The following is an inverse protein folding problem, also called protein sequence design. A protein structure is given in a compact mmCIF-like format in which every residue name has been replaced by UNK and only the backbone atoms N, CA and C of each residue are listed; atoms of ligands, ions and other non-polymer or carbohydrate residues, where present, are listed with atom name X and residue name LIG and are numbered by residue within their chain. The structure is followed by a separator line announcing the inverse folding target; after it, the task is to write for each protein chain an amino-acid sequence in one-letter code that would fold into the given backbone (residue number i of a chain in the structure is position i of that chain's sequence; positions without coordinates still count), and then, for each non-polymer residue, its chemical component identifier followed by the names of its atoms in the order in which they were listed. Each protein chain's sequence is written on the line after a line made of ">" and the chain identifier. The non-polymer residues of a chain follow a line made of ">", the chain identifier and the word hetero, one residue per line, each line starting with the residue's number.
data_IF_737288747502
#
_entry.id   IF_737288747502
#
_cell.length_a   1.000
_cell.length_b   1.000
_cell.length_c   1.000
_cell.angle_alpha   90.00
_cell.angle_beta   90.00
_cell.angle_gamma   90.00
#
_symmetry.space_group_name_H-M   'P 1'
#
loop_
_entity.id
_entity.type
_entity.pdbx_description
1 polymer ?
#
# COMPACT_ATOMS: atom_id res chain seq x y z
N UNK A 1 24.53 -15.45 -10.08
CA UNK A 1 22.98 -15.08 -9.30
C UNK A 1 23.15 -13.65 -9.91
N UNK A 2 21.84 -13.76 -10.88
CA UNK A 2 21.51 -12.09 -11.23
C UNK A 2 21.18 -11.28 -10.25
N UNK A 3 21.15 -9.85 -10.18
CA UNK A 3 20.27 -9.14 -9.14
C UNK A 3 19.22 -9.56 -8.70
N UNK A 4 18.14 -10.14 -9.86
CA UNK A 4 16.43 -9.70 -9.25
C UNK A 4 16.68 -11.36 -8.16
N UNK A 5 17.08 -12.42 -8.60
CA UNK A 5 17.07 -13.27 -7.69
C UNK A 5 17.95 -13.29 -6.37
N UNK A 6 19.14 -12.96 -6.33
CA UNK A 6 19.78 -12.07 -5.22
C UNK A 6 18.88 -11.42 -4.58
N UNK A 7 18.16 -10.24 -4.72
CA UNK A 7 17.74 -9.18 -3.70
C UNK A 7 15.89 -9.86 -3.57
N UNK A 8 15.80 -11.07 -3.86
CA UNK A 8 14.43 -12.09 -3.43
C UNK A 8 15.06 -12.82 -2.03
N UNK A 9 16.30 -13.65 -1.94
CA UNK A 9 16.46 -14.32 -1.65
C UNK A 9 17.06 -13.84 -0.29
N UNK A 10 17.44 -12.55 -0.41
CA UNK A 10 18.56 -11.94 0.86
C UNK A 10 17.13 -10.82 1.21
N UNK A 11 16.38 -10.99 1.06
CA UNK A 11 15.23 -9.49 1.72
C UNK A 11 14.83 -10.19 3.15
N UNK A 12 15.02 -9.32 3.71
CA UNK A 12 14.36 -9.46 5.65
C UNK A 12 13.44 -7.96 5.89
N UNK A 13 12.67 -8.04 6.68
CA UNK A 13 11.91 -7.64 7.50
C UNK A 13 12.99 -6.67 8.11
N UNK A 14 12.76 -4.83 8.21
CA UNK A 14 13.71 -4.17 8.70
C UNK A 14 12.80 -2.95 9.48
N UNK A 15 12.66 -2.98 10.71
CA UNK A 15 11.79 -2.35 11.96
C UNK A 15 12.88 -0.80 12.39
N UNK A 16 14.08 -0.73 12.25
CA UNK A 16 14.54 0.26 12.53
C UNK A 16 14.74 1.34 11.18
N UNK A 17 14.46 2.50 10.97
CA UNK A 17 14.55 3.38 9.66
C UNK A 17 15.01 4.57 10.31
N UNK A 18 15.72 4.95 9.15
CA UNK A 18 16.71 6.33 8.90
C UNK A 18 15.23 7.56 9.04
N UNK A 19 15.44 8.58 9.88
CA UNK A 19 14.29 10.01 9.92
C UNK A 19 14.54 10.24 8.40
N UNK A 20 15.85 9.93 7.49
CA UNK A 20 15.39 10.94 6.42
C UNK A 20 14.18 10.00 4.98
N UNK A 21 13.53 10.99 4.41
CA UNK A 21 12.82 10.68 3.61
C UNK A 21 13.26 10.38 2.28
N UNK A 22 12.78 9.12 1.64
CA UNK A 22 12.81 8.58 -0.12
C UNK A 22 12.66 10.12 -0.73
N UNK A 23 13.05 10.18 -2.03
CA UNK A 23 12.83 10.97 -3.12
C UNK A 23 11.44 10.52 -3.44
N UNK A 24 10.61 12.03 -4.57
CA UNK A 24 9.84 11.39 -4.89
C UNK A 24 9.65 10.65 -6.49
N UNK A 25 10.85 10.21 -6.48
CA UNK A 25 11.10 9.70 -7.89
C UNK A 25 11.35 8.33 -7.03
N UNK A 26 12.19 8.09 -6.27
CA UNK A 26 12.02 6.64 -5.60
C UNK A 26 10.60 6.13 -5.00
N UNK A 27 9.92 6.79 -4.71
CA UNK A 27 8.97 6.61 -4.36
C UNK A 27 7.31 6.10 -5.05
N UNK A 28 8.06 7.05 -6.77
CA UNK A 28 6.95 6.64 -7.86
C UNK A 28 7.29 5.44 -8.25
N UNK A 29 9.10 5.13 -8.54
CA UNK A 29 9.26 3.34 -8.79
C UNK A 29 8.74 2.68 -7.87
N UNK A 30 8.54 2.47 -6.79
CA UNK A 30 7.69 1.52 -6.27
C UNK A 30 6.88 1.56 -6.43
N UNK A 31 5.54 2.80 -6.50
CA UNK A 31 4.35 2.30 -6.74
C UNK A 31 4.20 1.96 -8.16
N UNK A 32 4.52 2.08 -9.28
CA UNK A 32 4.94 1.51 -10.49
C UNK A 32 4.91 -0.01 -10.31
N UNK A 33 6.46 -0.20 -9.72
CA UNK A 33 6.22 -1.67 -9.62
C UNK A 33 5.59 -2.29 -9.01
N UNK A 34 5.00 -1.59 -7.73
CA UNK A 34 3.36 -2.71 -7.23
C UNK A 34 2.47 -2.89 -8.12
N UNK A 35 2.19 -1.26 -9.02
CA UNK A 35 0.93 -1.62 -9.82
C UNK A 35 1.25 -2.80 -11.14
N UNK A 36 2.43 -2.61 -11.22
CA UNK A 36 2.26 -4.00 -12.31
C UNK A 36 2.74 -5.80 -11.76
N UNK A 37 1.90 -5.57 -10.57
CA UNK A 37 2.15 -6.99 -10.19
C UNK A 37 0.73 -7.94 -10.97
N UNK A 38 0.77 -8.85 -10.94
CA UNK A 38 -0.11 -9.91 -11.84
C UNK A 38 -1.63 -9.58 -10.91
N UNK A 39 -2.75 -9.43 -11.43
CA UNK A 39 -3.75 -9.87 -10.66
C UNK A 39 -5.16 -10.45 -11.22
N UNK A 40 -5.84 -11.25 -11.08
CA UNK A 40 -6.94 -11.88 -11.50
C UNK A 40 -7.94 -11.09 -12.32
N UNK A 41 -7.83 -11.65 -13.40
CA UNK A 41 -8.70 -11.11 -14.36
C UNK A 41 -8.07 -9.37 -14.80
N UNK A 42 -6.95 -9.26 -14.81
CA UNK A 42 -6.54 -7.89 -14.93
C UNK A 42 -7.59 -6.85 -14.60
N UNK A 43 -7.86 -6.82 -13.32
CA UNK A 43 -8.74 -5.59 -12.66
C UNK A 43 -7.86 -4.92 -12.33
N UNK A 44 -6.83 -5.21 -11.76
CA UNK A 44 -6.04 -3.46 -10.98
C UNK A 44 -6.69 -3.62 -9.88
N UNK A 45 -7.43 -3.73 -9.21
CA UNK A 45 -8.21 -3.60 -7.58
C UNK A 45 -6.57 -3.01 -6.57
N UNK A 46 -5.76 -3.08 -6.99
CA UNK A 46 -4.65 -2.90 -6.29
C UNK A 46 -5.13 -0.95 -5.44
N UNK A 47 -5.36 -0.79 -4.45
CA UNK A 47 -5.03 0.68 -4.25
C UNK A 47 -3.87 1.12 -3.13
N UNK A 48 -3.26 1.94 -3.59
CA UNK A 48 -2.26 2.80 -3.00
C UNK A 48 -2.25 3.96 -2.49
N UNK A 49 -2.17 4.08 -0.87
CA UNK A 49 -2.14 4.89 -0.12
C UNK A 49 -0.77 4.96 0.62
N UNK A 50 0.04 6.68 -0.47
CA UNK A 50 1.19 6.76 0.45
C UNK A 50 1.15 7.73 1.34
N UNK A 51 1.63 7.36 2.96
CA UNK A 51 1.71 8.37 3.48
C UNK A 51 2.67 8.83 4.33
N UNK A 52 3.58 10.57 4.04
CA UNK A 52 4.97 10.60 4.02
C UNK A 52 4.75 11.62 5.15
N UNK A 53 3.69 12.32 5.57
CA UNK A 53 3.45 13.23 6.95
C UNK A 53 3.92 11.91 8.43
N UNK A 54 5.03 12.31 9.17
CA UNK A 54 5.10 11.80 10.42
C UNK A 54 4.23 11.90 11.31
N UNK A 55 3.46 12.77 11.62
CA UNK A 55 2.34 13.47 12.84
C UNK A 55 1.67 12.18 12.14
N UNK A 56 1.00 12.49 10.94
CA UNK A 56 -0.11 11.63 10.11
C UNK A 56 0.02 10.16 10.83
N UNK A 57 1.00 10.14 10.48
CA UNK A 57 1.86 7.85 10.64
C UNK A 57 1.72 7.74 11.60
N UNK A 58 2.75 8.46 12.88
CA UNK A 58 1.81 8.38 14.33
C UNK A 58 0.64 7.99 15.04
N UNK A 59 -0.26 9.47 14.24
CA UNK A 59 -1.57 9.17 14.64
C UNK A 59 -2.27 7.90 13.91
N UNK A 60 -2.44 7.31 12.87
CA UNK A 60 -2.58 6.24 12.41
C UNK A 60 -2.44 5.28 12.99
N UNK A 61 -0.99 4.83 13.25
CA UNK A 61 -0.37 3.87 13.76
C UNK A 61 -0.91 3.81 15.30
N UNK A 62 -1.14 4.83 15.86
CA UNK A 62 -1.74 4.91 17.19
C UNK A 62 -3.34 4.12 17.19
N UNK A 63 -3.81 4.88 16.39
CA UNK A 63 -5.44 4.59 15.87
C UNK A 63 -5.72 2.84 15.45
N UNK A 64 -4.91 2.48 14.67
CA UNK A 64 -4.45 1.00 14.58
C UNK A 64 -4.22 0.11 15.36
N UNK A 65 -3.37 0.41 16.17
CA UNK A 65 -2.99 -0.28 17.12
C UNK A 65 -4.25 -0.48 18.45
N UNK A 66 -4.47 0.79 18.73
CA UNK A 66 -5.95 0.55 19.80
C UNK A 66 -7.08 -0.45 19.33
N UNK A 67 -7.27 -0.08 17.78
CA UNK A 67 -8.18 -1.26 17.01
C UNK A 67 -8.03 -2.52 17.23
N UNK A 68 -6.68 -2.90 17.00
CA UNK A 68 -6.09 -4.26 17.10
C UNK A 68 -6.15 -4.74 18.45
N UNK A 69 -6.09 -3.50 19.72
CA UNK A 69 -6.43 -4.54 20.62
C UNK A 69 -7.93 -4.53 21.23
N UNK A 70 -8.87 -3.49 20.83
CA UNK A 70 -9.99 -3.51 20.95
C UNK A 70 -11.17 -4.66 20.30
N UNK A 71 -10.63 -5.17 18.93
CA UNK A 71 -10.57 -6.12 18.28
C UNK A 71 -10.35 -7.70 19.12
N UNK A 72 -9.28 -7.66 19.79
CA UNK A 72 -9.07 -8.94 20.36
C UNK A 72 -9.72 -9.29 22.10
N UNK A 73 -10.06 -8.13 22.23
CA UNK A 73 -10.74 -8.30 23.53
C UNK A 73 -12.25 -8.48 23.46
N UNK A 74 -13.03 -7.78 22.33
CA UNK A 74 -13.93 -8.09 22.24
C UNK A 74 -14.26 -8.06 21.09
N UNK A 75 -14.41 -9.39 19.88
CA UNK A 75 -14.58 -9.74 18.70
C UNK A 75 -15.75 -9.24 18.06
N UNK A 76 -16.26 -9.03 18.72
CA UNK A 76 -17.73 -8.58 18.25
C UNK A 76 -17.95 -7.03 18.25
N UNK A 77 -17.04 -5.92 18.50
CA UNK A 77 -17.47 -4.46 18.20
C UNK A 77 -16.66 -4.36 16.62
N UNK A 78 -17.96 -4.73 15.60
CA UNK A 78 -18.05 -4.05 14.24
C UNK A 78 -18.53 -2.28 14.57
N UNK A 79 -17.10 -1.33 14.63
CA UNK A 79 -17.44 0.17 13.80
C UNK A 79 -17.39 1.04 14.77
N UNK A 80 -16.95 1.66 14.95
CA UNK A 80 -17.00 2.90 15.54
C UNK A 80 -16.44 4.20 14.67
N UNK A 81 -16.32 5.67 14.56
CA UNK A 81 -16.85 6.01 13.02
C UNK A 81 -15.83 6.37 11.98
N UNK A 82 -16.13 5.70 11.10
CA UNK A 82 -15.67 6.01 9.96
C UNK A 82 -15.63 7.95 9.34
N UNK A 83 -14.82 8.56 9.58
CA UNK A 83 -14.29 9.94 9.42
C UNK A 83 -12.90 10.37 8.31
N UNK A 84 -12.84 9.95 7.64
CA UNK A 84 -11.40 10.05 6.52
C UNK A 84 -12.21 10.47 4.91
N UNK A 85 -12.92 11.95 5.23
CA UNK A 85 -13.34 12.51 3.92
C UNK A 85 -11.87 12.86 3.59
N UNK A 86 -11.09 12.00 3.01
CA UNK A 86 -9.82 12.64 1.93
C UNK A 86 -9.66 11.98 0.45
N UNK A 87 -9.79 13.03 -0.51
CA UNK A 87 -10.84 12.68 -1.53
C UNK A 87 -9.21 11.34 -2.42
N UNK A 88 -9.92 10.28 -2.89
CA UNK A 88 -9.77 9.58 -3.87
C UNK A 88 -9.81 10.25 -5.17
N UNK A 89 -8.16 10.43 -5.66
CA UNK A 89 -7.68 11.05 -7.14
C UNK A 89 -8.55 9.91 -7.96
N UNK A 90 -9.70 9.77 -8.25
CA UNK A 90 -10.65 8.94 -9.28
C UNK A 90 -9.42 9.14 -10.71
N UNK A 91 -8.95 8.19 -11.14
CA UNK A 91 -7.94 8.11 -12.25
C UNK A 91 -9.58 8.01 -13.05
N UNK A 92 -9.47 8.50 -14.38
CA UNK A 92 -11.30 9.00 -15.28
C UNK A 92 -10.47 7.35 -15.46
N UNK A 93 -11.79 6.33 -15.75
CA UNK A 93 -11.86 5.38 -16.42
C UNK A 93 -11.27 5.32 -18.11
N UNK A 94 -10.44 5.74 -18.13
CA UNK A 94 -9.72 5.60 -19.94
C UNK A 94 -9.69 3.91 -20.21
N UNK A 95 -10.62 4.26 -21.73
CA UNK A 95 -11.07 3.20 -22.28
C UNK A 95 -10.33 1.72 -22.02
N UNK A 96 -11.62 0.87 -22.18
CA UNK A 96 -10.96 -0.23 -22.08
C UNK A 96 -10.61 -0.82 -22.86
N UNK A 97 -9.12 -0.66 -23.42
CA UNK A 97 -8.05 -0.67 -24.14
C UNK A 97 -7.75 -2.56 -24.13
N UNK A 98 -7.50 -3.52 -24.75
CA UNK A 98 -6.55 -4.87 -24.76
C UNK A 98 -6.89 -5.49 -23.93
N UNK A 99 -7.71 -6.70 -23.82
CA UNK A 99 -7.39 -7.90 -23.68
C UNK A 99 -6.30 -8.27 -23.64
N UNK A 100 -5.55 -9.17 -23.24
CA UNK A 100 -4.01 -9.74 -23.81
C UNK A 100 -4.36 -11.01 -24.00
N UNK A 101 -4.17 -11.68 -25.52
CA UNK A 101 -4.57 -12.97 -25.85
C UNK A 101 -2.54 -13.10 -25.98
N UNK A 102 -2.25 -14.12 -25.41
CA UNK A 102 -0.88 -14.68 -25.34
C UNK A 102 -1.17 -15.50 -26.62
N UNK A 103 0.40 -15.54 -27.45
CA UNK A 103 0.15 -16.56 -28.93
C UNK A 103 0.68 -17.39 -28.19
#
# INVERSE_FOLDING_TARGET
>A
MNDIIKNILTRRSIRAFKEDQISEEELNTILVAGSYAPNGMGEQNWKFTAIQNAAKIKKEMARLNVQGILKRENPSVSGLPMIAKEQSTRQPSGEKKNRYTPK
#
